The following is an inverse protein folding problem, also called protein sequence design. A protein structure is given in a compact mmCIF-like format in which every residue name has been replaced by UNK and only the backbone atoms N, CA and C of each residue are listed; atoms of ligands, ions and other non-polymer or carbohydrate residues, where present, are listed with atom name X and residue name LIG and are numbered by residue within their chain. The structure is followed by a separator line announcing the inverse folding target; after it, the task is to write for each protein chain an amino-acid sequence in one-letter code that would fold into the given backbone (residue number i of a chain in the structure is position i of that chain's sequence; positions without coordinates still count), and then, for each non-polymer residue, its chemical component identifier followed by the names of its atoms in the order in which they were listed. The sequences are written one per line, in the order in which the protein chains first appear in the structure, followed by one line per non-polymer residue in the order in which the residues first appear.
data_IF_242906923901
#
_entry.id   IF_242906923901
#
_cell.length_a   1.000
_cell.length_b   1.000
_cell.length_c   1.000
_cell.angle_alpha   90.00
_cell.angle_beta   90.00
_cell.angle_gamma   90.00
#
_symmetry.space_group_name_H-M   'P 1'
#
loop_
_entity.id
_entity.type
_entity.pdbx_description
1 polymer ?
#
# COMPACT_ATOMS: atom_id res chain seq x y z
N UNK A 1 -1.63 19.97 20.39
CA UNK A 1 -0.63 19.53 19.53
C UNK A 1 -1.75 19.78 18.37
N UNK A 2 -1.14 20.72 17.33
CA UNK A 2 -2.58 20.76 16.01
C UNK A 2 -1.90 20.24 14.78
N UNK A 3 -2.11 19.22 14.21
CA UNK A 3 -1.72 18.80 13.12
C UNK A 3 -2.24 19.10 12.00
N UNK A 4 -1.32 19.38 10.81
CA UNK A 4 -2.42 19.70 10.24
C UNK A 4 -1.85 18.74 8.76
N UNK A 5 -3.12 18.16 7.86
CA UNK A 5 -3.34 17.60 6.49
C UNK A 5 -3.59 18.19 5.75
N UNK A 6 -2.34 17.83 4.89
CA UNK A 6 -1.93 19.03 3.19
C UNK A 6 -2.22 17.65 2.26
N UNK A 7 -2.75 17.49 0.75
CA UNK A 7 -2.21 16.60 0.02
C UNK A 7 -1.47 17.24 -0.51
N UNK A 8 -0.13 16.83 -1.24
CA UNK A 8 0.31 18.10 -1.95
C UNK A 8 1.14 16.69 -3.25
N UNK A 9 1.05 16.88 -4.52
CA UNK A 9 1.96 16.41 -5.63
C UNK A 9 3.32 16.23 -5.28
N UNK A 10 4.36 15.28 -4.87
CA UNK A 10 5.74 14.97 -5.24
C UNK A 10 5.78 15.75 -6.67
N UNK A 11 6.97 16.22 -7.07
CA UNK A 11 7.79 16.67 -8.11
C UNK A 11 8.56 15.59 -8.99
N UNK A 12 8.59 15.76 -10.39
CA UNK A 12 9.06 14.81 -11.32
C UNK A 12 10.68 14.87 -10.33
N UNK A 13 11.32 15.47 -9.88
CA UNK A 13 12.86 15.14 -9.07
C UNK A 13 12.54 14.05 -7.37
N UNK A 14 11.79 13.80 -7.23
CA UNK A 14 10.95 13.07 -5.85
C UNK A 14 11.05 13.64 -4.88
N UNK A 15 11.16 15.24 -4.92
CA UNK A 15 11.02 16.57 -4.06
C UNK A 15 9.94 17.32 -3.86
N UNK A 16 9.58 17.95 -2.49
CA UNK A 16 8.37 18.13 -2.53
C UNK A 16 8.98 19.47 -1.30
N UNK A 17 8.28 20.83 -1.91
CA UNK A 17 8.32 21.83 -1.41
C UNK A 17 6.90 22.68 -0.98
N UNK A 18 6.79 22.56 0.70
CA UNK A 18 5.92 23.04 1.12
C UNK A 18 5.86 24.12 1.41
N UNK A 19 5.48 25.14 0.93
CA UNK A 19 5.29 26.58 0.96
C UNK A 19 3.90 26.81 2.28
N UNK A 20 4.40 28.35 2.92
CA UNK A 20 3.34 28.91 3.93
C UNK A 20 2.74 28.34 4.95
N UNK A 21 3.47 27.27 5.84
CA UNK A 21 3.22 26.63 6.94
C UNK A 21 3.09 27.23 8.25
N UNK A 22 1.57 27.46 8.32
CA UNK A 22 1.40 28.38 9.66
C UNK A 22 1.96 28.21 10.84
N UNK A 23 3.22 28.12 10.99
CA UNK A 23 4.06 28.12 11.99
C UNK A 23 5.38 29.05 12.25
N UNK A 24 5.84 29.62 12.78
CA UNK A 24 6.69 30.80 12.87
C UNK A 24 8.33 29.60 12.51
N UNK A 25 8.88 30.39 12.04
CA UNK A 25 10.71 30.42 11.39
C UNK A 25 11.22 29.61 12.99
N UNK A 26 12.16 29.02 12.75
CA UNK A 26 12.11 28.32 13.94
C UNK A 26 11.48 27.00 14.88
N UNK A 27 10.33 26.62 14.51
CA UNK A 27 10.06 25.88 15.12
C UNK A 27 9.86 24.51 14.61
N UNK A 28 10.21 23.48 15.73
CA UNK A 28 10.52 22.26 15.30
C UNK A 28 8.97 21.70 14.99
N UNK A 29 8.94 20.89 13.73
CA UNK A 29 7.78 20.55 13.10
C UNK A 29 8.27 19.37 12.97
N UNK A 30 7.35 18.03 13.03
CA UNK A 30 7.28 16.78 12.40
C UNK A 30 6.50 16.65 11.39
N UNK A 31 7.14 15.82 10.11
CA UNK A 31 6.07 15.62 8.74
C UNK A 31 5.96 13.91 9.05
N UNK A 32 4.60 13.66 8.90
CA UNK A 32 4.24 12.52 9.16
C UNK A 32 3.83 12.22 7.14
N UNK A 33 4.69 11.32 6.59
CA UNK A 33 3.97 11.21 5.03
C UNK A 33 3.30 10.33 5.14
N UNK A 34 2.00 9.95 4.56
CA UNK A 34 1.27 9.34 4.56
C UNK A 34 1.23 8.94 2.50
N UNK A 35 1.33 7.61 2.07
CA UNK A 35 1.13 7.27 0.55
C UNK A 35 -0.37 7.84 0.56
N UNK A 36 -0.61 8.31 -0.15
CA UNK A 36 -2.20 8.93 -1.21
C UNK A 36 -2.55 7.90 -1.53
N UNK A 37 -4.06 7.25 -1.33
CA UNK A 37 -4.49 5.89 -1.52
C UNK A 37 -5.23 5.77 -2.86
N UNK A 38 -4.17 6.83 -4.07
CA UNK A 38 -4.73 6.40 -5.40
C UNK A 38 -3.42 5.61 -6.21
N UNK A 39 -2.42 5.07 -5.14
CA UNK A 39 -1.46 4.39 -5.65
C UNK A 39 -1.71 2.60 -5.35
N UNK A 40 -2.68 1.72 -6.15
CA UNK A 40 -2.57 0.25 -6.07
C UNK A 40 -1.84 -0.38 -5.04
N UNK A 41 -3.01 -0.57 -4.25
CA UNK A 41 -2.76 -1.36 -2.87
C UNK A 41 -1.74 -2.24 -2.93
N UNK A 42 -1.12 -3.08 -2.43
CA UNK A 42 -0.27 -4.38 -2.64
C UNK A 42 -1.56 -5.41 -2.79
N UNK A 43 -2.55 -5.55 -2.34
CA UNK A 43 -3.88 -6.30 -2.26
C UNK A 43 -4.22 -6.29 -3.72
N UNK A 44 -4.66 -4.93 -4.10
CA UNK A 44 -5.35 -4.82 -5.35
C UNK A 44 -4.39 -4.68 -6.47
N UNK A 45 -2.74 -4.56 -6.67
CA UNK A 45 -1.87 -5.48 -7.53
C UNK A 45 -1.82 -7.12 -7.40
N UNK A 46 -1.82 -7.62 -6.42
CA UNK A 46 -2.17 -9.06 -6.39
C UNK A 46 -3.75 -9.88 -6.86
N UNK A 47 -5.11 -8.58 -6.62
CA UNK A 47 -6.13 -9.20 -7.18
C UNK A 47 -5.81 -9.25 -8.90
N UNK A 48 -5.16 -7.88 -9.00
CA UNK A 48 -4.77 -7.97 -10.69
C UNK A 48 -4.23 -8.99 -11.14
N UNK A 49 -3.02 -9.88 -10.58
CA UNK A 49 -2.70 -10.91 -11.02
C UNK A 49 -3.18 -11.89 -11.10
N UNK A 50 -3.35 -12.54 -9.69
CA UNK A 50 -5.07 -13.30 -9.70
C UNK A 50 -5.90 -13.64 -10.78
N UNK A 51 -6.49 -12.43 -11.01
CA UNK A 51 -7.20 -12.20 -12.55
C UNK A 51 -6.40 -12.23 -13.95
N UNK A 52 -5.21 -11.84 -13.94
CA UNK A 52 -4.84 -11.65 -14.93
C UNK A 52 -4.26 -13.35 -15.43
N UNK A 53 -3.71 -14.16 -13.83
CA UNK A 53 -3.44 -15.41 -13.98
C UNK A 53 -4.55 -16.69 -14.37
N UNK A 54 -5.67 -16.48 -13.81
CA UNK A 54 -6.90 -17.07 -14.02
C UNK A 54 -6.73 -17.65 -12.81
N UNK A 55 -6.28 -17.48 -11.57
CA UNK A 55 -5.48 -18.33 -10.54
C UNK A 55 -7.10 -18.55 -9.88
N UNK A 56 -7.48 -19.82 -9.64
CA UNK A 56 -8.77 -20.22 -9.07
C UNK A 56 -8.54 -19.93 -7.69
N UNK A 57 -9.31 -19.09 -7.07
CA UNK A 57 -9.40 -19.14 -5.77
C UNK A 57 -9.80 -20.75 -5.23
N UNK A 58 -8.78 -20.77 -4.10
CA UNK A 58 -8.91 -22.02 -3.38
C UNK A 58 -9.38 -21.79 -2.07
N UNK A 59 -10.47 -22.95 -1.70
CA UNK A 59 -10.71 -22.39 -0.10
C UNK A 59 -9.43 -23.34 0.60
N UNK A 60 -9.35 -23.18 2.30
CA UNK A 60 -8.60 -23.93 2.31
C UNK A 60 -8.32 -25.25 2.44
N UNK A 61 -9.45 -25.89 2.78
CA UNK A 61 -9.58 -27.24 2.85
C UNK A 61 -9.41 -27.88 1.09
N UNK A 62 -9.45 -27.24 0.03
CA UNK A 62 -9.14 -27.03 -1.58
C UNK A 62 -7.29 -27.07 -1.31
N UNK A 63 -6.94 -26.70 -0.85
CA UNK A 63 -5.44 -26.46 -0.81
C UNK A 63 -4.87 -27.17 0.38
N UNK A 64 -5.41 -27.70 1.30
CA UNK A 64 -4.74 -28.47 2.23
C UNK A 64 -4.96 -30.21 1.75
N UNK A 65 -6.12 -30.62 0.66
CA UNK A 65 -6.41 -31.47 -0.10
C UNK A 65 -5.48 -31.58 -1.09
N UNK A 66 -4.82 -30.71 -1.85
CA UNK A 66 -3.84 -30.73 -3.25
C UNK A 66 -2.56 -30.44 -2.26
N UNK A 67 -1.98 -30.02 -1.01
CA UNK A 67 -1.09 -30.31 -0.93
C UNK A 67 -0.62 -32.25 -0.29
N UNK A 68 -2.02 -32.36 0.52
CA UNK A 68 -1.88 -33.94 0.84
C UNK A 68 -1.95 -35.14 -0.53
N UNK A 69 -2.26 -35.00 -1.57
CA UNK A 69 -2.28 -35.74 -2.49
C UNK A 69 -0.84 -35.80 -3.60
N UNK A 70 -0.73 -34.22 -3.04
CA UNK A 70 1.55 -34.23 -4.05
C UNK A 70 1.91 -34.71 -2.73
N UNK A 71 1.71 -34.91 -1.20
CA UNK A 71 2.79 -35.67 -0.23
C UNK A 71 2.32 -36.83 -0.33
N UNK A 72 1.32 -37.87 -1.02
CA UNK A 72 0.96 -38.95 -0.92
C UNK A 72 0.71 -39.86 0.51
N UNK A 73 -0.05 -38.39 0.91
CA UNK A 73 -0.67 -38.56 2.42
C UNK A 73 -2.19 -38.57 2.43
N UNK A 74 -2.76 -39.63 2.20
CA UNK A 74 -4.14 -39.50 1.66
C UNK A 74 -4.54 -40.28 2.83
#
# INVERSE_FOLDING_TARGET
MKAIKTFAEVGSDKSLVLKSLPFVPGSRVEVIVFPAADGEDVFSTMDKIVKKKRIKPLTMKQLEKIIHDIRGVS
#
